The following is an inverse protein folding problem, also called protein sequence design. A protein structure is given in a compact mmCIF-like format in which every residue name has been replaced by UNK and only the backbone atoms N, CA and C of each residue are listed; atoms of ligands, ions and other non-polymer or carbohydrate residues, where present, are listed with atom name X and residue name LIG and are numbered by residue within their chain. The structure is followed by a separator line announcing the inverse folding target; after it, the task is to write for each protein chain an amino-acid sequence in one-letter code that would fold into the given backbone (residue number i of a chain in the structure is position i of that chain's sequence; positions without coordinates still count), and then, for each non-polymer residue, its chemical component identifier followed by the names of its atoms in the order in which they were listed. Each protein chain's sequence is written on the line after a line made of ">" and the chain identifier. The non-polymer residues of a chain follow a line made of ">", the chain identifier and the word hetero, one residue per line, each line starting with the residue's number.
data_IF_022298458059
#
_entry.id   IF_022298458059
#
_cell.length_a   1.000
_cell.length_b   1.000
_cell.length_c   1.000
_cell.angle_alpha   90.00
_cell.angle_beta   90.00
_cell.angle_gamma   90.00
#
_symmetry.space_group_name_H-M   'P 1'
#
loop_
_entity.id
_entity.type
_entity.pdbx_description
1 polymer ?
#
# COMPACT_ATOMS: atom_id res chain seq x y z
N UNK A 1 -30.42 -2.09 28.44
CA UNK A 1 -29.19 -1.43 28.74
C UNK A 1 -28.69 -3.19 28.23
N UNK A 2 -27.99 -3.26 27.41
CA UNK A 2 -26.89 -5.19 27.58
C UNK A 2 -26.38 -4.94 26.15
N UNK A 3 -25.08 -3.59 26.25
CA UNK A 3 -24.31 -4.16 25.09
C UNK A 3 -23.62 -5.54 25.30
N UNK A 4 -23.50 -6.74 24.38
CA UNK A 4 -22.56 -7.35 24.06
C UNK A 4 -22.17 -6.89 23.01
N UNK A 5 -20.76 -7.02 23.73
CA UNK A 5 -19.22 -6.88 22.84
C UNK A 5 -19.01 -8.13 22.52
N UNK A 6 -19.10 -8.52 21.70
CA UNK A 6 -18.45 -9.86 21.20
C UNK A 6 -16.72 -9.41 20.68
N UNK A 7 -16.03 -10.18 21.50
CA UNK A 7 -14.66 -9.55 21.37
C UNK A 7 -14.06 -10.32 20.58
N UNK A 8 -13.74 -9.79 19.26
CA UNK A 8 -13.38 -10.91 17.65
C UNK A 8 -12.14 -10.50 18.50
N UNK A 9 -11.46 -11.90 18.21
CA UNK A 9 -10.36 -12.68 18.74
C UNK A 9 -9.74 -12.53 17.47
N UNK A 10 -8.86 -11.00 17.40
CA UNK A 10 -7.66 -11.19 16.06
C UNK A 10 -6.89 -12.06 16.20
N UNK A 11 -6.23 -12.60 15.23
CA UNK A 11 -4.88 -13.06 15.01
C UNK A 11 -3.16 -12.30 14.83
N UNK A 12 -2.71 -12.16 15.46
CA UNK A 12 -1.98 -10.96 15.04
C UNK A 12 -0.20 -11.79 14.98
N UNK A 13 0.33 -11.46 13.74
CA UNK A 13 1.63 -12.66 13.72
C UNK A 13 3.05 -11.68 14.41
N UNK A 14 3.21 -12.21 15.20
CA UNK A 14 4.88 -11.47 15.88
C UNK A 14 6.26 -12.04 15.33
N UNK A 15 7.12 -11.08 14.52
CA UNK A 15 8.42 -11.92 14.04
C UNK A 15 9.58 -11.18 15.01
N UNK A 16 10.21 -11.88 15.65
CA UNK A 16 11.18 -11.56 16.76
C UNK A 16 12.74 -11.83 15.80
N UNK A 17 13.70 -11.34 15.88
CA UNK A 17 15.02 -11.74 15.34
C UNK A 17 15.70 -12.32 16.45
N UNK A 18 15.91 -13.57 16.74
CA UNK A 18 16.72 -13.91 18.53
C UNK A 18 17.58 -15.13 17.96
N UNK A 19 18.51 -15.37 18.75
CA UNK A 19 19.45 -16.63 18.27
C UNK A 19 18.55 -18.07 18.87
N UNK A 20 18.82 -19.22 18.33
CA UNK A 20 18.83 -20.13 18.32
C UNK A 20 18.34 -20.88 19.83
N UNK A 21 19.44 -20.03 20.82
CA UNK A 21 19.33 -20.42 22.62
C UNK A 21 17.98 -19.58 22.83
N UNK A 22 18.06 -18.14 22.16
CA UNK A 22 16.75 -17.62 22.47
C UNK A 22 15.72 -18.01 22.13
N UNK A 23 15.28 -18.82 20.35
CA UNK A 23 14.26 -19.33 20.49
C UNK A 23 13.49 -20.48 21.13
N UNK A 24 14.70 -21.32 21.67
CA UNK A 24 14.61 -22.79 21.95
C UNK A 24 13.65 -22.08 23.85
N UNK A 25 14.61 -21.15 24.47
CA UNK A 25 13.83 -20.68 25.54
C UNK A 25 12.55 -20.00 25.46
N UNK A 26 12.28 -19.46 23.93
CA UNK A 26 11.10 -19.08 24.34
C UNK A 26 9.78 -20.06 23.31
N UNK A 27 10.34 -21.36 23.26
CA UNK A 27 9.56 -22.35 22.51
C UNK A 27 9.40 -22.99 23.79
N UNK A 28 10.23 -23.16 24.80
CA UNK A 28 9.83 -24.26 26.47
C UNK A 28 8.86 -22.93 26.65
N UNK A 29 8.61 -21.85 26.75
CA UNK A 29 8.17 -21.07 27.04
C UNK A 29 6.75 -21.07 27.17
N UNK A 30 6.83 -21.31 25.40
CA UNK A 30 5.09 -21.71 24.97
C UNK A 30 4.92 -23.33 25.26
N UNK A 31 5.47 -24.22 25.06
CA UNK A 31 4.97 -25.53 25.78
C UNK A 31 4.58 -25.30 27.09
N UNK A 32 5.14 -24.60 27.86
CA UNK A 32 5.04 -24.61 29.50
C UNK A 32 3.70 -23.42 29.68
N UNK A 33 3.02 -22.72 28.82
CA UNK A 33 2.15 -21.73 28.31
C UNK A 33 2.27 -20.56 29.13
N UNK A 34 3.54 -20.41 29.99
CA UNK A 34 4.02 -19.13 30.31
C UNK A 34 4.06 -17.93 29.58
N UNK A 35 4.71 -18.06 28.69
CA UNK A 35 4.72 -17.44 27.33
C UNK A 35 3.04 -16.36 27.03
N UNK A 36 1.79 -17.50 27.17
CA UNK A 36 0.86 -16.57 27.28
C UNK A 36 0.51 -15.81 28.64
N UNK A 37 1.23 -16.25 29.63
CA UNK A 37 0.84 -14.95 30.52
C UNK A 37 1.33 -14.62 30.77
N UNK A 38 3.15 -14.36 30.20
CA UNK A 38 3.83 -13.12 29.92
C UNK A 38 3.01 -11.83 29.03
N UNK A 39 2.91 -12.82 28.19
CA UNK A 39 2.24 -11.38 27.22
C UNK A 39 0.66 -11.13 26.98
N UNK A 40 0.15 -11.75 27.88
CA UNK A 40 -1.34 -11.58 28.33
C UNK A 40 -2.28 -12.07 27.42
N UNK A 41 -1.94 -12.36 26.20
CA UNK A 41 -2.66 -13.26 25.17
C UNK A 41 -2.16 -14.45 24.67
N UNK A 42 -3.22 -15.20 24.13
CA UNK A 42 -2.84 -16.42 24.37
C UNK A 42 -1.86 -16.80 22.55
N UNK A 43 -0.85 -17.53 23.06
CA UNK A 43 0.13 -17.49 21.90
C UNK A 43 -0.28 -19.29 21.46
N UNK A 44 -0.57 -19.23 20.05
CA UNK A 44 -0.76 -20.29 19.15
C UNK A 44 -0.22 -21.07 18.10
N UNK A 45 0.68 -20.67 18.24
CA UNK A 45 1.56 -21.34 17.25
C UNK A 45 3.17 -20.49 17.89
N UNK A 46 4.02 -21.30 18.02
CA UNK A 46 5.87 -20.92 17.85
C UNK A 46 6.70 -21.46 17.08
N UNK A 47 7.20 -20.66 15.92
CA UNK A 47 8.07 -21.64 15.05
C UNK A 47 9.23 -20.64 14.26
N UNK A 48 10.52 -21.13 14.05
CA UNK A 48 11.66 -20.34 12.83
C UNK A 48 10.71 -20.46 11.70
N UNK A 49 10.76 -18.82 11.65
CA UNK A 49 11.01 -18.94 10.02
C UNK A 49 12.17 -18.86 9.22
N UNK A 50 12.64 -19.98 8.29
CA UNK A 50 13.03 -20.51 7.33
C UNK A 50 14.01 -19.05 6.98
N UNK A 51 15.60 -18.99 6.90
CA UNK A 51 16.48 -17.91 6.31
C UNK A 51 16.16 -17.68 4.64
N UNK A 52 15.54 -18.67 4.07
CA UNK A 52 15.46 -18.36 2.46
C UNK A 52 14.58 -17.42 2.09
N UNK A 53 14.08 -16.90 3.59
CA UNK A 53 13.20 -15.59 2.98
C UNK A 53 13.81 -14.33 4.27
N UNK A 54 14.86 -14.11 4.26
CA UNK A 54 15.19 -13.43 4.75
C UNK A 54 16.95 -13.10 3.97
N UNK A 55 16.35 -12.01 2.84
CA UNK A 55 17.70 -10.89 2.52
C UNK A 55 16.69 -9.71 1.86
N UNK A 56 17.06 -8.76 2.12
CA UNK A 56 16.73 -7.45 2.21
C UNK A 56 15.25 -6.75 2.38
N UNK A 57 15.27 -6.31 3.42
CA UNK A 57 14.73 -5.03 4.30
C UNK A 57 13.07 -5.38 4.07
N UNK A 58 12.67 -6.06 5.51
CA UNK A 58 11.39 -6.29 5.48
C UNK A 58 10.28 -5.69 4.16
N UNK A 59 9.93 -6.11 3.19
CA UNK A 59 9.26 -5.96 2.60
C UNK A 59 7.51 -6.51 3.06
N UNK A 60 7.14 -5.63 3.80
CA UNK A 60 5.43 -5.38 4.42
C UNK A 60 4.58 -5.52 3.22
N UNK A 61 4.68 -6.80 2.30
CA UNK A 61 3.76 -6.97 1.35
C UNK A 61 2.25 -6.34 1.51
N UNK A 62 2.01 -5.05 1.07
CA UNK A 62 0.69 -4.18 1.36
C UNK A 62 -0.32 -5.61 1.27
N UNK A 63 -1.25 -5.54 2.28
CA UNK A 63 -2.35 -6.51 2.22
C UNK A 63 -4.16 -5.90 1.50
N UNK A 64 -4.14 -5.76 0.33
CA UNK A 64 -5.01 -5.14 0.33
C UNK A 64 -6.66 -5.51 0.71
N UNK A 65 -6.44 -7.38 0.82
CA UNK A 65 -7.90 -7.97 1.78
C UNK A 65 -7.87 -6.56 3.10
N UNK A 66 -6.39 -6.74 3.72
CA UNK A 66 -6.78 -5.97 5.21
C UNK A 66 -7.37 -4.02 5.10
N UNK A 67 -7.19 -3.91 3.78
CA UNK A 67 -7.54 -2.56 3.36
C UNK A 67 -9.25 -2.30 3.38
N UNK A 68 -9.62 -3.49 2.91
CA UNK A 68 -11.52 -3.96 3.02
C UNK A 68 -11.65 -3.91 4.15
N UNK A 69 -11.32 -4.49 5.08
CA UNK A 69 -11.75 -4.39 6.58
C UNK A 69 -10.93 -3.17 7.69
N UNK A 70 -10.69 -1.91 6.65
CA UNK A 70 -10.00 -0.64 7.49
C UNK A 70 -8.85 -0.83 8.10
N UNK A 71 -7.63 -1.95 7.93
CA UNK A 71 -6.48 -2.40 8.64
C UNK A 71 -5.66 -1.70 7.23
N UNK A 72 -4.51 -0.86 7.78
CA UNK A 72 -3.78 0.01 7.15
C UNK A 72 -2.31 -0.20 7.45
N UNK A 73 -1.33 0.00 6.22
CA UNK A 73 0.14 -0.01 6.85
C UNK A 73 0.61 1.10 6.82
N UNK A 74 1.80 1.16 7.97
CA UNK A 74 2.70 2.71 7.42
C UNK A 74 3.15 3.32 6.36
N UNK A 75 2.78 4.31 6.49
CA UNK A 75 3.21 5.37 4.97
C UNK A 75 2.16 5.45 4.10
N UNK A 76 1.06 4.52 3.87
CA UNK A 76 -0.38 4.70 3.23
C UNK A 76 -1.23 5.25 3.97
N UNK A 77 -1.69 6.39 3.19
CA UNK A 77 -2.68 7.66 4.12
C UNK A 77 -4.05 7.72 3.73
N UNK A 78 -4.78 7.73 4.57
CA UNK A 78 -6.24 8.44 3.94
C UNK A 78 -5.37 9.57 2.84
N UNK A 79 -6.36 9.43 1.72
CA UNK A 79 -6.46 10.84 0.48
C UNK A 79 -6.36 11.81 1.35
N UNK A 80 -7.63 12.05 2.31
CA UNK A 80 -7.67 13.27 2.93
C UNK A 80 -6.59 14.18 3.73
N UNK A 81 -5.88 12.81 4.30
CA UNK A 81 -4.05 13.37 4.69
C UNK A 81 -2.90 13.88 3.89
N UNK A 82 -3.32 12.86 2.94
CA UNK A 82 -2.28 13.20 1.20
C UNK A 82 -2.21 14.55 1.24
N UNK A 83 -3.33 14.71 0.78
CA UNK A 83 -4.52 16.02 0.27
C UNK A 83 -3.79 17.53 1.35
N UNK A 84 -4.22 17.25 2.63
CA UNK A 84 -4.09 18.37 3.44
C UNK A 84 -2.25 18.23 3.49
N UNK A 85 -1.54 17.26 3.34
CA UNK A 85 -0.18 17.47 3.12
C UNK A 85 0.53 18.11 1.95
N UNK A 86 -0.17 18.00 0.97
CA UNK A 86 0.38 18.64 -0.32
C UNK A 86 -0.09 20.11 -0.99
N UNK A 87 -0.98 20.27 0.52
CA UNK A 87 -1.54 21.95 0.49
C UNK A 87 -1.16 22.61 1.31
N UNK A 88 0.18 22.67 2.19
CA UNK A 88 0.94 23.08 3.42
C UNK A 88 1.25 24.55 2.84
N UNK A 89 1.58 25.36 1.42
CA UNK A 89 1.56 26.27 0.25
C UNK A 89 0.25 27.16 0.28
N UNK A 90 -0.02 28.24 1.14
CA UNK A 90 -1.67 28.83 1.00
C UNK A 90 -1.75 29.45 -0.20
N UNK A 91 -0.34 29.70 -1.36
CA UNK A 91 -0.35 31.06 -2.10
C UNK A 91 -0.36 30.58 -3.36
N UNK A 92 -0.60 29.26 -3.93
CA UNK A 92 -0.37 28.71 -5.21
C UNK A 92 -0.88 27.49 -5.77
N UNK A 93 -0.93 26.51 -4.88
CA UNK A 93 -0.64 25.13 -5.45
C UNK A 93 -2.53 24.14 -5.11
N UNK A 94 -3.22 25.21 -4.14
CA UNK A 94 -3.98 24.80 -3.80
C UNK A 94 -5.30 24.96 -4.81
N UNK A 95 -5.24 26.12 -6.17
CA UNK A 95 -6.17 25.85 -6.68
C UNK A 95 -6.11 24.71 -7.59
N UNK A 96 -4.86 24.64 -8.72
CA UNK A 96 -4.23 23.58 -9.20
C UNK A 96 -4.77 22.66 -9.34
N UNK A 97 -4.25 21.68 -8.28
CA UNK A 97 -4.83 20.12 -8.08
C UNK A 97 -6.19 19.65 -7.03
N UNK A 98 -6.34 20.87 -6.24
CA UNK A 98 -8.03 20.68 -5.78
C UNK A 98 -8.56 20.84 -7.43
N UNK A 99 -8.47 22.05 -8.37
CA UNK A 99 -9.28 21.57 -9.14
C UNK A 99 -8.98 20.75 -10.68
N UNK A 100 -8.44 20.13 -10.48
CA UNK A 100 -7.87 19.46 -10.83
C UNK A 100 -8.81 17.67 -11.04
N UNK A 101 -8.71 17.79 -9.33
CA UNK A 101 -9.53 16.68 -8.73
C UNK A 101 -11.24 17.16 -8.99
N UNK A 102 -11.65 18.26 -8.60
CA UNK A 102 -13.14 19.00 -8.77
C UNK A 102 -13.11 18.85 -10.70
N UNK A 103 -12.21 18.64 -11.81
CA UNK A 103 -12.92 18.53 -12.47
C UNK A 103 -12.86 17.26 -13.04
N UNK A 104 -12.14 15.81 -12.54
CA UNK A 104 -12.20 14.87 -12.46
C UNK A 104 -13.51 13.86 -11.98
N UNK A 105 -14.52 14.76 -11.12
CA UNK A 105 -15.44 14.23 -10.31
C UNK A 105 -15.00 13.02 -9.47
N UNK A 106 -14.03 13.58 -8.62
CA UNK A 106 -13.31 12.68 -7.53
C UNK A 106 -13.64 11.93 -6.79
N UNK A 107 -15.20 12.07 -6.08
CA UNK A 107 -16.05 11.78 -5.48
C UNK A 107 -15.72 9.98 -5.17
N UNK A 108 -15.56 9.45 -6.55
CA UNK A 108 -14.96 8.02 -6.60
C UNK A 108 -13.64 7.59 -5.92
N UNK A 109 -12.80 8.86 -5.25
CA UNK A 109 -11.47 8.65 -5.27
C UNK A 109 -11.54 8.42 -3.42
N UNK A 110 -12.40 8.76 -3.11
CA UNK A 110 -12.95 9.11 -1.54
C UNK A 110 -13.56 7.82 -1.23
N UNK A 111 -12.92 6.30 -1.27
CA UNK A 111 -13.67 5.08 -0.80
C UNK A 111 -12.94 4.80 0.52
N UNK A 112 -13.48 4.31 0.99
CA UNK A 112 -12.99 4.36 3.02
C UNK A 112 -11.54 3.67 2.76
N UNK A 113 -11.46 2.43 1.79
CA UNK A 113 -10.66 1.64 1.62
C UNK A 113 -9.44 2.26 0.78
N UNK A 114 -9.49 3.57 0.18
CA UNK A 114 -8.86 3.62 -1.10
C UNK A 114 -7.38 4.68 0.03
N UNK A 115 -5.73 4.28 -0.64
CA UNK A 115 -4.98 5.15 0.17
C UNK A 115 -3.97 5.35 -0.98
N UNK A 116 -3.29 6.36 -0.52
CA UNK A 116 -2.41 6.80 -1.47
C UNK A 116 -0.92 6.51 -0.59
N UNK A 117 0.86 7.61 -1.38
CA UNK A 117 1.44 7.37 -0.27
C UNK A 117 2.09 8.48 -1.48
N UNK A 118 2.66 9.42 -1.08
CA UNK A 118 3.34 10.78 -2.00
C UNK A 118 4.80 9.86 -2.37
N UNK A 119 5.47 10.01 -3.87
CA UNK A 119 6.52 9.50 -4.42
C UNK A 119 7.33 10.75 -4.42
N UNK A 120 8.86 10.15 -3.93
CA UNK A 120 9.53 11.25 -4.62
C UNK A 120 10.77 10.78 -5.41
N UNK A 121 10.54 11.21 -6.92
CA UNK A 121 11.32 10.01 -7.96
C UNK A 121 12.80 10.96 -7.66
N UNK A 122 13.43 11.30 -6.89
CA UNK A 122 14.63 11.74 -6.64
C UNK A 122 15.09 13.72 -7.20
N UNK A 123 15.92 13.68 -6.36
CA UNK A 123 16.80 15.08 -6.64
C UNK A 123 17.28 15.45 -8.42
N UNK A 124 17.55 14.20 -8.94
CA UNK A 124 17.73 14.52 -9.88
C UNK A 124 16.80 15.01 -11.23
N UNK A 125 15.85 14.64 -10.49
CA UNK A 125 14.40 14.81 -11.29
C UNK A 125 13.53 16.04 -10.61
N UNK A 126 14.73 17.11 -10.44
CA UNK A 126 13.65 18.31 -9.97
C UNK A 126 13.09 17.81 -8.35
N UNK A 127 13.13 16.90 -7.77
CA UNK A 127 12.07 16.48 -6.89
C UNK A 127 10.89 16.44 -7.52
N UNK A 128 10.61 15.82 -8.78
CA UNK A 128 9.31 15.67 -9.38
C UNK A 128 9.00 14.13 -7.99
N UNK A 129 7.87 15.04 -7.79
CA UNK A 129 6.98 14.06 -6.70
C UNK A 129 5.56 13.99 -7.53
N UNK A 130 5.21 12.69 -7.31
CA UNK A 130 3.82 11.82 -7.73
C UNK A 130 2.87 11.55 -6.64
N UNK A 131 2.30 11.67 -6.38
CA UNK A 131 1.05 10.51 -5.35
C UNK A 131 0.55 9.55 -6.01
N UNK A 132 1.10 8.48 -5.85
CA UNK A 132 0.18 6.74 -5.99
C UNK A 132 -1.11 6.65 -4.87
N UNK A 133 -2.57 6.64 -5.79
CA UNK A 133 -3.14 6.20 -5.21
C UNK A 133 -3.85 4.63 -5.20
N UNK A 134 -4.31 3.70 -4.47
CA UNK A 134 -4.56 2.81 -4.68
C UNK A 134 -6.33 2.40 -3.81
N UNK A 135 -7.13 1.78 -4.55
CA UNK A 135 -8.48 1.82 -4.66
C UNK A 135 -8.63 0.09 -4.69
N UNK A 136 -8.69 -0.98 -3.61
CA UNK A 136 -9.61 -2.21 -3.37
C UNK A 136 -11.07 -1.79 -3.24
N UNK A 137 -11.29 -2.97 -4.07
CA UNK A 137 -13.08 -2.99 -4.25
C UNK A 137 -13.66 -4.55 -4.27
N UNK A 138 -14.17 -5.00 -3.22
CA UNK A 138 -14.35 -6.33 -3.70
C UNK A 138 -15.60 -6.50 -4.39
N UNK A 139 -15.06 -7.62 -5.16
CA UNK A 139 -16.25 -7.94 -5.68
C UNK A 139 -17.69 -8.49 -5.37
N UNK A 140 -18.32 -9.13 -6.54
CA UNK A 140 -19.62 -9.86 -6.49
C UNK A 140 -19.32 -11.11 -5.62
N UNK A 141 -18.19 -12.05 -6.76
CA UNK A 141 -17.43 -13.62 -6.11
C UNK A 141 -17.20 -13.57 -4.90
N UNK A 142 -16.64 -12.39 -4.31
CA UNK A 142 -15.63 -12.38 -2.92
C UNK A 142 -14.50 -13.39 -2.99
N UNK A 143 -14.19 -13.92 -4.60
CA UNK A 143 -13.06 -14.83 -4.61
C UNK A 143 -11.61 -13.71 -5.55
N UNK A 144 -12.57 -12.54 -6.09
CA UNK A 144 -11.47 -11.42 -6.65
C UNK A 144 -11.45 -10.20 -5.98
N UNK A 145 -10.38 -9.29 -5.72
CA UNK A 145 -10.65 -7.83 -5.49
C UNK A 145 -10.03 -7.06 -6.78
N UNK A 146 -11.17 -6.44 -7.28
CA UNK A 146 -10.68 -5.03 -8.55
C UNK A 146 -9.87 -4.32 -7.38
N UNK A 147 -9.01 -3.65 -8.16
CA UNK A 147 -8.03 -2.58 -7.68
C UNK A 147 -8.21 -1.48 -8.97
N UNK A 148 -8.11 -0.61 -8.28
CA UNK A 148 -7.53 0.85 -9.38
C UNK A 148 -6.43 1.31 -9.12
N UNK A 149 -5.22 1.97 -9.86
CA UNK A 149 -4.35 2.36 -9.24
C UNK A 149 -4.16 3.69 -10.34
N UNK A 150 -4.11 4.84 -9.50
CA UNK A 150 -3.99 6.31 -10.13
C UNK A 150 -2.73 6.88 -9.73
N UNK A 151 -2.00 7.88 -11.07
CA UNK A 151 -0.94 8.27 -10.34
C UNK A 151 -1.09 9.66 -10.42
N UNK A 152 -1.44 10.07 -9.56
CA UNK A 152 -1.41 12.16 -9.66
C UNK A 152 -0.23 13.28 -9.36
N UNK A 153 -0.14 14.46 -9.93
CA UNK A 153 0.59 15.20 -10.17
C UNK A 153 0.76 15.58 -8.70
N UNK A 154 1.85 15.68 -7.73
CA UNK A 154 1.84 16.57 -6.83
C UNK A 154 2.68 17.67 -6.67
N UNK A 155 3.05 18.22 -5.65
CA UNK A 155 3.87 19.98 -5.29
C UNK A 155 3.27 21.02 -5.93
N UNK A 156 2.13 21.03 -6.56
CA UNK A 156 1.10 22.04 -7.14
C UNK A 156 1.98 21.76 -8.84
N UNK A 157 1.75 21.02 -9.22
CA UNK A 157 1.56 20.86 -10.63
C UNK A 157 0.59 20.40 -10.88
N UNK A 158 -0.32 20.67 -12.02
CA UNK A 158 -1.65 20.35 -13.00
C UNK A 158 -1.65 19.15 -13.91
N UNK A 159 -0.34 18.40 -13.97
CA UNK A 159 -0.13 17.95 -14.93
C UNK A 159 0.91 16.72 -14.78
N UNK A 160 1.07 15.55 -15.07
CA UNK A 160 1.89 14.31 -15.00
C UNK A 160 3.17 15.05 -16.02
N UNK A 161 4.55 14.75 -15.66
CA UNK A 161 5.56 14.93 -17.00
C UNK A 161 5.43 13.85 -17.63
N UNK A 162 5.26 14.10 -18.86
CA UNK A 162 5.23 13.37 -20.06
C UNK A 162 6.31 12.26 -20.29
N UNK A 163 5.96 11.04 -20.49
CA UNK A 163 6.61 9.87 -20.34
C UNK A 163 6.99 9.08 -18.73
N UNK A 164 6.13 9.77 -18.17
CA UNK A 164 6.08 9.20 -16.80
C UNK A 164 5.24 7.59 -17.21
N UNK A 165 5.71 7.24 -16.45
CA UNK A 165 4.82 5.28 -16.65
C UNK A 165 4.20 4.49 -15.19
N UNK A 166 3.32 4.30 -15.26
CA UNK A 166 2.79 3.14 -14.17
C UNK A 166 2.72 1.76 -14.81
N UNK A 167 3.09 1.37 -14.22
CA UNK A 167 3.36 -0.71 -14.59
C UNK A 167 3.17 -1.38 -13.77
N UNK A 168 2.26 -2.17 -13.91
CA UNK A 168 1.80 -3.35 -13.06
C UNK A 168 2.96 -4.76 -13.35
N UNK A 169 3.46 -4.96 -12.26
CA UNK A 169 4.33 -6.44 -12.61
C UNK A 169 3.89 -7.24 -12.06
N UNK A 170 4.09 -8.54 -12.17
CA UNK A 170 3.65 -10.01 -11.62
C UNK A 170 4.62 -10.55 -10.22
N UNK A 171 4.52 -11.63 -9.53
CA UNK A 171 4.82 -12.09 -8.68
C UNK A 171 6.75 -12.09 -8.63
N UNK A 172 7.37 -12.00 -10.15
CA UNK A 172 8.59 -12.57 -10.42
C UNK A 172 9.06 -10.76 -10.95
N UNK A 173 8.53 -9.88 -10.75
CA UNK A 173 9.63 -8.45 -10.96
C UNK A 173 8.91 -8.25 -12.48
N UNK A 174 8.40 -9.13 -13.60
CA UNK A 174 7.81 -9.02 -14.82
C UNK A 174 6.94 -7.92 -15.24
N UNK A 175 6.99 -7.14 -15.78
CA UNK A 175 5.84 -6.30 -16.57
C UNK A 175 4.83 -6.80 -17.46
N UNK A 176 3.83 -6.78 -16.74
CA UNK A 176 2.56 -7.31 -17.66
C UNK A 176 2.11 -6.30 -18.52
N UNK A 177 2.28 -7.10 -20.00
CA UNK A 177 2.59 -5.96 -20.71
C UNK A 177 0.66 -5.03 -21.03
N UNK A 178 -0.34 -5.82 -20.65
CA UNK A 178 -1.62 -5.32 -20.74
C UNK A 178 -1.72 -3.85 -19.66
N UNK A 179 -1.30 -4.12 -18.90
CA UNK A 179 -1.47 -3.46 -16.93
C UNK A 179 0.03 -1.77 -17.15
N UNK A 180 0.01 -1.75 -18.22
CA UNK A 180 0.82 -0.35 -18.20
C UNK A 180 -0.12 0.99 -18.81
N UNK A 181 0.92 2.38 -18.53
CA UNK A 181 -0.02 3.32 -18.59
C UNK A 181 1.39 4.41 -18.74
N UNK A 182 1.28 5.29 -19.53
CA UNK A 182 2.27 6.22 -19.87
C UNK A 182 1.78 7.51 -20.03
N UNK A 183 1.90 8.88 -18.99
CA UNK A 183 1.26 10.12 -19.29
C UNK A 183 2.14 10.79 -20.30
N UNK A 184 0.94 11.39 -20.91
CA UNK A 184 1.18 12.30 -22.29
C UNK A 184 1.08 13.79 -21.89
N UNK A 185 1.48 14.72 -22.84
CA UNK A 185 1.31 16.53 -22.60
C UNK A 185 -0.09 16.65 -22.13
N UNK A 186 -0.45 17.24 -21.11
CA UNK A 186 -1.65 17.58 -20.39
C UNK A 186 -2.36 16.35 -19.75
N UNK A 187 -1.76 15.27 -19.30
CA UNK A 187 -2.58 14.29 -18.73
C UNK A 187 -2.35 15.11 -17.06
N UNK A 188 -3.78 14.78 -16.53
CA UNK A 188 -3.96 15.26 -15.51
C UNK A 188 -3.55 13.93 -14.00
N UNK A 189 -3.73 12.76 -14.73
CA UNK A 189 -3.52 11.76 -13.95
C UNK A 189 -3.48 10.01 -14.97
N UNK A 190 -2.88 9.73 -14.68
CA UNK A 190 -2.59 8.18 -15.23
C UNK A 190 -3.14 6.98 -14.42
N UNK A 191 -3.90 6.03 -15.09
CA UNK A 191 -4.66 4.91 -14.30
C UNK A 191 -4.82 3.24 -14.65
N UNK A 192 -4.51 2.67 -14.53
CA UNK A 192 -4.97 1.26 -14.53
C UNK A 192 -5.55 0.57 -13.14
N UNK A 193 -6.74 -0.38 -14.46
CA UNK A 193 -7.90 -1.04 -13.27
C UNK A 193 -7.71 -2.38 -13.69
N UNK A 194 -7.93 -3.64 -12.80
CA UNK A 194 -7.67 -4.77 -13.10
C UNK A 194 -7.89 -5.51 -11.80
N UNK A 195 -8.01 -6.83 -11.60
CA UNK A 195 -8.60 -7.79 -10.76
C UNK A 195 -7.64 -8.91 -10.40
N UNK A 196 -7.21 -9.09 -9.34
CA UNK A 196 -6.95 -10.04 -8.97
C UNK A 196 -7.55 -11.06 -8.08
N UNK A 197 -6.82 -12.33 -7.69
CA UNK A 197 -7.14 -13.15 -6.67
C UNK A 197 -6.49 -13.04 -5.16
N UNK A 198 -7.43 -13.70 -4.11
CA UNK A 198 -6.87 -13.43 -2.83
C UNK A 198 -5.50 -14.80 -2.70
N UNK A 199 -4.41 -13.57 -2.40
CA UNK A 199 -2.78 -14.07 -1.50
C UNK A 199 -1.64 -14.11 -3.28
N UNK A 200 -2.58 -13.81 -4.48
CA UNK A 200 -1.88 -13.09 -5.73
C UNK A 200 -0.61 -12.02 -5.18
N UNK A 201 0.34 -11.89 -5.70
CA UNK A 201 1.90 -10.98 -5.29
C UNK A 201 1.51 -9.72 -6.61
N UNK A 202 1.91 -8.89 -6.41
CA UNK A 202 2.21 -7.61 -7.83
C UNK A 202 2.68 -6.76 -7.43
N UNK A 203 3.19 -5.98 -8.09
CA UNK A 203 4.24 -5.06 -7.75
C UNK A 203 3.45 -3.81 -8.82
N UNK A 204 3.82 -2.32 -8.00
CA UNK A 204 3.72 -1.49 -9.11
C UNK A 204 4.75 -0.37 -8.36
N UNK A 205 4.72 -0.42 -10.01
CA UNK A 205 6.42 0.44 -10.38
C UNK A 205 5.36 1.95 -11.13
N UNK A 206 6.38 3.12 -10.37
CA UNK A 206 6.20 4.53 -11.07
C UNK A 206 7.15 4.48 -11.58
N UNK A 207 7.53 5.19 -13.00
CA UNK A 207 9.15 5.16 -13.40
C UNK A 207 8.94 6.27 -14.52
N UNK A 208 9.94 7.30 -14.00
CA UNK A 208 10.63 8.39 -15.14
C UNK A 208 11.84 8.79 -15.46
N UNK A 209 12.19 8.50 -16.43
CA UNK A 209 13.50 8.68 -16.58
C UNK A 209 14.23 7.35 -16.38
N UNK A 210 15.28 7.61 -15.21
CA UNK A 210 16.03 6.44 -15.01
C UNK A 210 16.12 6.23 -13.58
N UNK A 211 14.85 6.93 -13.27
CA UNK A 211 14.35 6.82 -11.79
C UNK A 211 12.82 5.88 -11.91
N UNK A 212 12.67 4.81 -10.49
CA UNK A 212 11.67 4.14 -10.57
C UNK A 212 11.47 3.93 -9.35
N UNK A 213 10.08 3.61 -8.74
CA UNK A 213 9.90 3.63 -6.89
C UNK A 213 9.01 2.30 -7.36
N UNK A 214 8.94 1.34 -6.79
CA UNK A 214 8.62 0.07 -6.44
C UNK A 214 7.60 -0.08 -5.42
N UNK A 215 6.25 -0.59 -5.50
CA UNK A 215 5.86 -1.02 -3.94
C UNK A 215 5.06 -2.03 -4.75
N UNK A 216 5.25 -2.99 -3.63
CA UNK A 216 4.95 -4.63 -3.66
C UNK A 216 3.29 -4.66 -2.86
N UNK A 217 2.47 -5.62 -3.61
CA UNK A 217 1.42 -5.71 -2.97
C UNK A 217 1.01 -7.08 -2.61
N UNK A 218 0.27 -7.61 -1.86
CA UNK A 218 -0.26 -8.97 -1.48
C UNK A 218 -2.01 -8.48 -1.81
N UNK A 219 -2.71 -9.41 -2.37
CA UNK A 219 -4.22 -9.18 -2.81
C UNK A 219 -4.98 -10.13 -1.13
#
# INVERSE_FOLDING_TARGET
>A
MTINKHKRSSKSLFILQSSQKEFEQIQVLFESGELSEILGTQVMDVGIVPESQSSEGAQISLNLSQWLQGIFEEGWEPIETLFSRVTTNPASSFRSFGDSLRRSNADHLFTETSRGKILDLGIQLAHTRVALLVTPMSTESNEEISIRLQVYPANGQIHLPPGLQLTVLDEFSTAIPELKAEARTEDNYIQLEFSGKLRERFSVEVAFGAASITEEFLI
#
